data_IF_302557897350
#
_entry.id   IF_302557897350
#
_cell.length_a   1.000
_cell.length_b   1.000
_cell.length_c   1.000
_cell.angle_alpha   90.00
_cell.angle_beta   90.00
_cell.angle_gamma   90.00
#
_symmetry.space_group_name_H-M   'P 1'
#
loop_
_entity.id
_entity.type
_entity.pdbx_description
1 polymer ?
#
# COMPACT_ATOMS: atom_id res chain seq x y z
N UNK A 1 20.52 -67.72 -17.44
CA UNK A 1 20.77 -68.51 -19.21
C UNK A 1 21.32 -67.59 -20.66
N UNK A 2 22.07 -67.45 -20.92
CA UNK A 2 22.68 -67.91 -22.19
C UNK A 2 23.43 -66.45 -22.04
N UNK A 3 24.53 -66.11 -22.30
CA UNK A 3 25.80 -66.57 -22.83
C UNK A 3 26.52 -65.38 -23.75
N UNK A 4 27.56 -64.64 -23.61
CA UNK A 4 28.74 -64.53 -24.58
C UNK A 4 28.27 -64.14 -26.19
N UNK A 5 29.34 -62.88 -26.52
CA UNK A 5 30.33 -63.15 -27.47
C UNK A 5 31.24 -62.03 -27.44
N UNK A 6 32.41 -62.41 -27.37
CA UNK A 6 33.75 -61.84 -27.47
C UNK A 6 34.20 -61.67 -28.59
N UNK A 7 34.45 -60.55 -29.52
CA UNK A 7 36.05 -60.36 -30.36
C UNK A 7 36.65 -58.93 -30.54
N UNK A 8 38.12 -59.95 -30.23
CA UNK A 8 39.39 -59.57 -30.09
C UNK A 8 39.47 -58.92 -31.78
N UNK A 9 39.96 -57.87 -32.45
CA UNK A 9 40.83 -57.90 -33.65
C UNK A 9 42.21 -56.69 -33.16
N UNK A 10 43.29 -57.17 -33.00
CA UNK A 10 44.48 -56.61 -33.07
C UNK A 10 45.17 -55.26 -33.79
N UNK A 11 45.44 -54.53 -33.22
CA UNK A 11 47.06 -54.40 -33.63
C UNK A 11 47.65 -53.85 -35.10
N UNK A 12 47.67 -52.31 -35.87
CA UNK A 12 48.84 -52.16 -36.25
C UNK A 12 49.65 -51.00 -35.60
N UNK A 13 50.66 -50.76 -35.42
CA UNK A 13 51.11 -49.31 -34.69
C UNK A 13 51.92 -48.58 -36.18
N UNK A 14 51.87 -47.19 -35.92
CA UNK A 14 52.78 -46.42 -36.59
C UNK A 14 53.19 -44.92 -35.26
N UNK A 15 54.46 -45.28 -35.78
CA UNK A 15 55.25 -44.41 -35.25
C UNK A 15 55.31 -42.72 -34.96
N UNK A 16 55.54 -42.09 -34.10
CA UNK A 16 56.33 -40.90 -33.49
C UNK A 16 55.97 -39.54 -34.52
N UNK A 17 55.89 -38.48 -33.63
CA UNK A 17 56.23 -37.86 -33.47
C UNK A 17 56.14 -36.99 -32.28
N UNK A 18 57.03 -36.90 -31.42
CA UNK A 18 57.63 -36.43 -30.19
C UNK A 18 57.41 -34.79 -30.85
N UNK A 19 56.21 -34.34 -30.65
CA UNK A 19 56.19 -32.47 -30.45
C UNK A 19 56.22 -32.20 -29.14
N UNK A 20 57.16 -31.73 -28.46
CA UNK A 20 57.27 -31.14 -26.82
C UNK A 20 56.31 -29.99 -27.18
N UNK A 21 55.04 -30.14 -27.28
CA UNK A 21 53.73 -29.05 -27.25
C UNK A 21 54.32 -28.46 -25.68
N UNK A 22 55.23 -27.59 -25.29
CA UNK A 22 55.05 -26.75 -24.51
C UNK A 22 53.75 -26.50 -23.73
N UNK A 23 53.17 -26.83 -22.47
CA UNK A 23 51.87 -26.61 -21.76
C UNK A 23 51.58 -24.71 -21.25
N UNK A 24 51.16 -24.51 -22.48
CA UNK A 24 51.15 -22.77 -22.38
C UNK A 24 49.82 -22.84 -20.85
N UNK A 25 50.24 -22.92 -19.58
CA UNK A 25 49.64 -22.82 -18.34
C UNK A 25 49.03 -21.70 -19.03
N UNK A 26 47.79 -21.72 -18.98
CA UNK A 26 46.27 -20.09 -19.16
C UNK A 26 47.08 -19.29 -17.77
N UNK A 27 47.37 -18.36 -17.48
CA UNK A 27 47.55 -17.60 -16.06
C UNK A 27 45.73 -17.07 -15.88
N UNK A 28 45.63 -18.12 -14.66
CA UNK A 28 44.04 -17.12 -14.29
C UNK A 28 43.94 -15.68 -14.70
N UNK A 29 42.78 -15.93 -15.18
CA UNK A 29 42.74 -13.70 -16.11
C UNK A 29 42.42 -13.17 -14.65
N UNK A 30 43.19 -12.03 -14.37
CA UNK A 30 43.20 -11.14 -12.89
C UNK A 30 41.77 -10.70 -13.19
N UNK A 31 41.05 -11.26 -12.10
CA UNK A 31 39.45 -10.17 -11.83
C UNK A 31 39.79 -8.99 -12.36
N UNK A 32 38.73 -8.74 -13.46
CA UNK A 32 38.39 -6.97 -13.81
C UNK A 32 37.92 -6.22 -12.87
N UNK A 33 38.45 -5.14 -13.01
CA UNK A 33 38.40 -4.09 -11.24
C UNK A 33 36.65 -3.94 -11.96
N UNK A 34 36.11 -4.27 -10.51
CA UNK A 34 34.62 -3.53 -10.22
C UNK A 34 34.52 -2.25 -10.70
N UNK A 35 33.41 -2.28 -11.95
CA UNK A 35 33.14 -0.73 -12.15
C UNK A 35 32.92 0.09 -10.57
N UNK A 36 33.37 1.25 -11.42
CA UNK A 36 33.49 2.32 -9.86
C UNK A 36 31.95 2.57 -9.38
N UNK A 37 32.10 2.79 -8.32
CA UNK A 37 30.85 2.85 -7.54
C UNK A 37 30.67 4.51 -8.38
N UNK A 38 29.51 4.95 -8.78
CA UNK A 38 29.39 6.34 -9.26
C UNK A 38 28.20 6.93 -7.63
N UNK A 39 28.20 6.27 -7.23
CA UNK A 39 27.48 6.62 -5.65
C UNK A 39 28.48 7.20 -4.01
N UNK A 40 29.32 7.26 -4.53
CA UNK A 40 30.21 6.69 -3.60
C UNK A 40 30.49 8.05 -2.73
N UNK A 41 30.34 9.57 -3.10
CA UNK A 41 30.47 10.44 -2.67
C UNK A 41 29.24 10.42 -1.37
N UNK A 42 27.78 9.68 -1.69
CA UNK A 42 27.35 9.69 -0.95
C UNK A 42 26.86 8.75 -0.16
N UNK A 43 27.11 7.56 -0.63
CA UNK A 43 27.63 6.57 0.29
C UNK A 43 28.83 6.73 1.52
N UNK A 44 29.77 7.70 1.12
CA UNK A 44 30.24 7.68 1.89
C UNK A 44 29.96 9.04 3.13
N UNK A 45 29.08 9.94 2.56
CA UNK A 45 28.76 11.01 3.16
C UNK A 45 27.27 10.29 4.67
N UNK A 46 26.81 9.64 3.98
CA UNK A 46 25.82 8.65 4.58
C UNK A 46 26.67 7.62 5.97
N UNK A 47 27.66 7.28 5.35
CA UNK A 47 28.46 6.45 6.35
C UNK A 47 28.56 7.04 7.91
N UNK A 48 28.38 9.13 7.81
CA UNK A 48 28.70 9.46 8.62
C UNK A 48 27.94 10.28 9.66
N UNK A 49 26.49 9.74 9.27
CA UNK A 49 25.18 10.57 10.11
C UNK A 49 25.30 10.81 11.24
N UNK A 50 25.70 11.74 11.99
CA UNK A 50 25.55 11.80 13.41
C UNK A 50 23.89 10.91 14.06
N UNK A 51 24.39 10.29 15.37
CA UNK A 51 23.38 9.59 16.12
C UNK A 51 21.93 10.13 16.10
N UNK A 52 21.76 11.21 16.22
CA UNK A 52 20.78 12.56 16.75
C UNK A 52 20.21 12.67 15.62
N UNK A 53 20.44 12.37 14.53
CA UNK A 53 19.93 12.51 13.42
C UNK A 53 19.22 11.10 12.99
N UNK A 54 19.68 9.97 13.30
CA UNK A 54 19.21 8.65 13.07
C UNK A 54 18.03 8.06 13.83
N UNK A 55 17.57 8.68 15.29
CA UNK A 55 16.75 8.29 16.35
C UNK A 55 15.19 8.24 15.36
N UNK A 56 14.74 8.69 14.66
CA UNK A 56 13.20 9.18 13.76
C UNK A 56 13.60 9.01 12.56
N UNK A 57 12.72 8.58 12.16
CA UNK A 57 12.36 9.02 9.76
C UNK A 57 13.00 10.07 9.54
N UNK A 58 12.07 11.34 10.60
CA UNK A 58 11.77 12.88 10.05
C UNK A 58 13.25 13.59 10.74
N UNK A 59 14.27 12.61 11.79
CA UNK A 59 15.45 12.93 12.08
C UNK A 59 16.19 12.72 10.82
N UNK A 60 16.54 11.50 10.29
CA UNK A 60 17.09 11.08 9.05
C UNK A 60 17.01 11.66 7.77
N UNK A 61 15.54 12.21 7.29
CA UNK A 61 14.84 12.73 6.05
C UNK A 61 15.72 14.30 6.11
N UNK A 62 15.36 15.02 7.47
CA UNK A 62 16.04 16.59 7.42
C UNK A 62 17.67 16.40 7.07
N UNK A 63 18.25 15.60 8.00
CA UNK A 63 19.93 15.21 7.42
C UNK A 63 20.04 15.43 5.65
N UNK A 64 19.42 14.06 5.34
CA UNK A 64 19.17 13.77 3.85
C UNK A 64 19.39 14.69 2.97
N UNK A 65 17.79 16.00 3.18
CA UNK A 65 17.52 17.16 2.67
C UNK A 65 18.52 18.13 3.33
N UNK A 66 19.16 18.14 3.78
CA UNK A 66 19.72 19.16 3.87
C UNK A 66 21.32 18.97 3.68
N UNK A 67 21.67 17.86 2.81
CA UNK A 67 22.96 17.40 2.55
C UNK A 67 22.66 17.43 0.92
N UNK A 68 21.72 17.23 0.52
CA UNK A 68 21.27 16.34 -1.00
C UNK A 68 20.33 17.35 -1.21
N UNK A 69 20.07 18.17 -2.69
CA UNK A 69 19.42 18.60 -3.34
C UNK A 69 18.53 17.36 -4.59
N UNK A 70 19.03 16.84 -4.99
CA UNK A 70 18.26 15.84 -6.33
C UNK A 70 17.81 14.96 -5.51
N UNK A 71 16.44 14.38 -6.22
CA UNK A 71 15.58 13.34 -5.92
C UNK A 71 16.68 11.99 -6.15
N UNK A 72 17.35 12.01 -6.90
CA UNK A 72 18.25 10.71 -7.24
C UNK A 72 19.22 10.26 -6.07
N UNK A 73 20.15 11.16 -5.47
CA UNK A 73 20.47 11.08 -4.40
C UNK A 73 19.78 11.25 -3.10
N UNK A 74 19.22 11.77 -3.27
CA UNK A 74 18.65 11.37 -1.73
C UNK A 74 17.49 10.31 -1.94
N UNK A 75 17.19 9.60 -2.91
CA UNK A 75 16.45 8.61 -3.06
C UNK A 75 17.67 7.49 -2.67
N UNK A 76 19.32 7.60 -3.06
CA UNK A 76 19.92 6.84 -2.94
C UNK A 76 20.56 7.10 -1.33
N UNK A 77 20.88 8.00 -0.98
CA UNK A 77 20.88 8.43 0.71
C UNK A 77 20.25 7.53 1.46
N UNK A 78 18.65 7.33 1.43
CA UNK A 78 17.84 6.83 2.30
C UNK A 78 17.77 4.97 1.99
N UNK A 79 18.14 4.72 0.63
CA UNK A 79 18.49 3.64 0.74
C UNK A 79 19.91 3.22 1.30
N UNK A 80 21.22 3.49 0.73
CA UNK A 80 21.97 3.32 1.61
C UNK A 80 22.24 2.94 2.75
N UNK A 81 21.92 4.17 3.50
CA UNK A 81 21.51 4.07 4.80
C UNK A 81 20.88 3.49 5.55
N UNK A 82 19.96 2.96 4.81
CA UNK A 82 18.64 1.46 6.19
C UNK A 82 19.55 0.46 5.58
N UNK A 83 20.29 0.16 4.09
CA UNK A 83 20.83 -0.90 4.11
C UNK A 83 21.92 -1.33 4.56
N UNK A 84 22.79 -0.46 5.23
CA UNK A 84 24.25 -0.68 5.98
C UNK A 84 24.09 -0.45 7.29
N UNK A 85 22.33 -0.06 7.86
CA UNK A 85 22.25 0.75 9.59
C UNK A 85 21.10 -0.22 9.95
N UNK A 86 20.54 -1.20 9.34
CA UNK A 86 19.54 -2.09 9.90
C UNK A 86 20.11 -3.43 9.49
N UNK A 87 20.59 -4.43 10.81
CA UNK A 87 21.12 -5.91 10.48
C UNK A 87 19.88 -6.40 10.16
N UNK A 88 19.68 -7.60 9.10
CA UNK A 88 18.76 -8.75 8.92
C UNK A 88 18.13 -9.47 10.60
N UNK A 89 17.89 -9.98 10.54
CA UNK A 89 16.85 -10.70 11.43
C UNK A 89 16.90 -12.10 11.05
N UNK A 90 17.83 -12.38 10.98
CA UNK A 90 18.44 -14.10 10.75
C UNK A 90 17.71 -14.98 12.04
N UNK A 91 17.37 -14.27 13.05
CA UNK A 91 17.14 -15.37 14.63
C UNK A 91 15.42 -15.79 14.41
N UNK A 92 15.00 -14.38 13.58
CA UNK A 92 13.07 -14.57 13.37
C UNK A 92 13.18 -14.40 11.93
N UNK A 93 13.25 -15.26 11.16
CA UNK A 93 13.98 -14.49 9.90
C UNK A 93 11.92 -14.57 8.91
N UNK A 94 11.03 -15.48 9.33
CA UNK A 94 10.03 -16.11 9.63
C UNK A 94 8.60 -15.06 9.33
N UNK A 95 9.26 -13.84 10.75
CA UNK A 95 8.21 -13.03 10.74
C UNK A 95 7.89 -11.46 10.33
N UNK A 96 7.43 -12.26 9.41
CA UNK A 96 6.87 -11.17 8.30
C UNK A 96 5.44 -10.67 8.15
N UNK A 97 4.97 -9.12 9.00
CA UNK A 97 3.95 -9.62 9.14
C UNK A 97 3.95 -7.85 8.10
N UNK A 98 3.24 -8.18 7.11
CA UNK A 98 2.88 -6.87 6.21
C UNK A 98 1.80 -5.92 6.27
N UNK A 99 0.91 -6.12 7.45
CA UNK A 99 -0.29 -5.36 8.17
C UNK A 99 -0.12 -4.83 9.51
N UNK A 100 0.95 -4.72 10.10
CA UNK A 100 1.32 -3.78 11.32
C UNK A 100 1.53 -2.29 10.49
N UNK A 101 0.97 -1.36 12.01
CA UNK A 101 0.62 -0.14 11.88
C UNK A 101 2.30 0.32 11.45
N UNK A 102 2.51 1.23 10.39
CA UNK A 102 3.85 1.68 9.89
C UNK A 102 4.69 2.40 10.73
N UNK A 103 4.03 3.33 11.46
CA UNK A 103 4.82 3.91 12.69
C UNK A 103 5.28 3.07 13.69
N UNK A 104 4.56 1.82 13.98
CA UNK A 104 5.43 1.18 14.74
C UNK A 104 6.64 0.00 14.43
N UNK A 105 6.06 -0.21 13.21
CA UNK A 105 7.54 -1.22 12.62
C UNK A 105 8.77 -0.08 12.24
N UNK A 106 8.54 1.27 12.00
CA UNK A 106 9.78 1.93 11.39
C UNK A 106 9.91 2.37 13.00
N UNK A 107 9.30 2.87 14.16
CA UNK A 107 10.04 3.09 15.51
C UNK A 107 10.76 1.78 16.29
N UNK A 108 10.11 0.31 15.84
CA UNK A 108 11.26 -1.07 16.32
C UNK A 108 12.33 -0.87 15.32
N UNK A 109 12.55 -0.65 14.26
CA UNK A 109 13.03 -0.72 13.15
C UNK A 109 14.75 0.02 14.08
N UNK A 110 14.15 1.11 13.66
CA UNK A 110 14.97 2.44 14.01
C UNK A 110 15.66 2.62 15.84
N UNK A 111 14.65 1.53 16.89
CA UNK A 111 15.22 1.69 17.95
C UNK A 111 16.25 0.21 18.04
N UNK A 112 15.90 -0.57 17.48
CA UNK A 112 16.74 -2.03 17.78
C UNK A 112 17.96 -2.50 16.13
N UNK A 113 17.95 -1.43 15.23
CA UNK A 113 18.88 -1.75 14.32
C UNK A 113 18.77 -2.86 13.75
N UNK A 114 17.72 -4.00 13.65
CA UNK A 114 17.44 -4.88 13.89
C UNK A 114 15.51 -5.05 12.89
N UNK A 115 15.99 -6.15 11.87
CA UNK A 115 14.17 -6.62 11.61
C UNK A 115 14.61 -7.12 10.11
N UNK A 116 13.34 -7.38 9.67
CA UNK A 116 13.37 -8.28 8.28
C UNK A 116 12.86 -7.47 6.95
N UNK A 117 12.44 -8.20 5.68
CA UNK A 117 12.16 -7.36 5.03
C UNK A 117 11.01 -6.00 4.81
N UNK A 118 9.99 -6.61 5.78
CA UNK A 118 8.91 -5.32 6.20
C UNK A 118 9.63 -4.24 7.39
N UNK A 119 10.66 -4.19 7.86
CA UNK A 119 11.42 -2.97 8.40
C UNK A 119 11.83 -2.36 7.85
N UNK A 120 12.75 -2.84 6.82
CA UNK A 120 13.96 -2.52 5.48
C UNK A 120 12.98 -1.65 4.64
N UNK A 121 11.45 -2.22 4.51
CA UNK A 121 11.15 -1.78 3.19
C UNK A 121 10.24 -0.10 3.76
N UNK A 122 9.56 -0.33 4.93
CA UNK A 122 8.45 0.32 5.85
C UNK A 122 9.64 1.36 6.15
N UNK A 123 10.86 1.18 6.71
CA UNK A 123 12.01 2.40 7.24
C UNK A 123 12.65 3.03 5.79
N UNK A 124 12.66 2.59 4.65
CA UNK A 124 12.99 3.22 3.24
C UNK A 124 12.02 3.91 3.19
N UNK A 125 10.34 3.25 2.72
CA UNK A 125 9.36 4.12 2.60
C UNK A 125 9.41 5.40 2.93
N UNK A 126 9.18 5.67 4.03
CA UNK A 126 9.01 6.63 5.45
C UNK A 126 10.01 7.62 5.13
N UNK A 127 11.32 7.65 5.25
CA UNK A 127 12.52 8.44 5.01
C UNK A 127 12.56 8.85 3.40
N UNK A 128 12.29 7.93 2.45
CA UNK A 128 11.46 8.66 0.87
C UNK A 128 10.79 9.60 0.38
N UNK A 129 9.86 9.13 1.13
CA UNK A 129 8.61 10.11 0.78
C UNK A 129 8.82 10.99 2.04
N UNK A 130 9.53 11.44 3.21
CA UNK A 130 10.20 12.65 3.83
C UNK A 130 10.59 13.63 2.90
N UNK A 131 11.55 13.13 1.77
CA UNK A 131 12.63 13.72 1.35
C UNK A 131 11.86 14.41 0.34
N UNK A 132 10.55 13.59 -0.33
CA UNK A 132 10.06 14.25 -1.78
C UNK A 132 10.24 12.87 -2.71
N UNK A 133 10.71 12.15 -2.06
CA UNK A 133 10.87 10.83 -3.62
C UNK A 133 9.12 9.77 -2.92
N UNK A 134 8.79 9.72 -3.72
CA UNK A 134 7.43 9.52 -3.88
C UNK A 134 7.50 7.85 -3.54
N UNK A 135 7.44 7.24 -2.73
CA UNK A 135 7.56 5.05 -2.36
C UNK A 135 6.37 4.94 -2.07
N UNK A 136 6.09 3.69 -2.31
CA UNK A 136 5.42 2.62 -1.67
C UNK A 136 6.17 1.39 -1.34
N UNK A 137 5.25 0.86 -0.39
CA UNK A 137 5.85 -0.77 0.24
C UNK A 137 5.05 -1.61 -1.28
N UNK A 138 5.65 -2.13 -1.31
CA UNK A 138 5.18 -3.57 -2.44
C UNK A 138 5.73 -4.66 -1.72
N UNK A 139 4.10 -5.64 -1.11
CA UNK A 139 4.13 -7.24 -0.47
C UNK A 139 4.18 -7.84 -1.88
N UNK A 140 5.31 -9.11 -1.89
CA UNK A 140 5.02 -9.96 -2.67
C UNK A 140 5.86 -11.03 -1.80
N UNK A 141 6.42 -11.62 -2.81
CA UNK A 141 7.59 -13.09 -2.70
C UNK A 141 8.51 -13.28 -3.87
N UNK A 142 9.37 -14.21 -3.64
CA UNK A 142 10.67 -14.23 -4.09
C UNK A 142 10.96 -15.60 -4.60
N UNK A 143 12.02 -15.40 -5.64
CA UNK A 143 12.40 -16.89 -6.23
C UNK A 143 14.02 -16.68 -5.81
N UNK A 144 14.19 -17.51 -4.97
CA UNK A 144 15.77 -18.05 -4.67
C UNK A 144 16.72 -18.37 -5.90
N UNK A 145 18.35 -18.29 -5.67
CA UNK A 145 19.30 -18.71 -6.65
C UNK A 145 19.35 -20.04 -7.51
N UNK A 146 18.77 -20.87 -6.66
CA UNK A 146 18.27 -22.56 -7.29
C UNK A 146 17.26 -22.05 -7.66
N UNK A 147 16.15 -21.40 -7.97
CA UNK A 147 14.87 -21.50 -8.71
C UNK A 147 13.88 -21.70 -7.83
N UNK A 148 14.33 -22.36 -6.68
CA UNK A 148 13.01 -22.10 -5.71
C UNK A 148 11.86 -21.18 -5.65
N UNK A 149 10.70 -21.17 -5.37
CA UNK A 149 10.00 -20.19 -4.50
C UNK A 149 9.89 -20.12 -3.59
N UNK A 150 10.27 -19.01 -2.86
CA UNK A 150 10.34 -19.24 -1.30
C UNK A 150 9.26 -19.21 -0.49
N UNK A 151 9.17 -19.93 0.69
CA UNK A 151 7.75 -20.43 1.38
C UNK A 151 7.55 -19.24 1.97
N UNK A 152 8.18 -18.01 2.30
CA UNK A 152 7.48 -16.93 2.86
C UNK A 152 7.65 -15.35 2.22
N UNK A 153 6.38 -14.69 2.44
CA UNK A 153 5.98 -13.62 1.22
C UNK A 153 7.20 -12.53 1.64
N UNK A 154 7.41 -11.84 0.91
CA UNK A 154 8.49 -10.62 1.10
C UNK A 154 8.23 -9.39 0.68
N UNK A 155 9.41 -8.47 1.24
CA UNK A 155 8.46 -6.68 0.98
C UNK A 155 9.64 -5.78 0.50
N UNK A 156 9.02 -5.08 -0.41
CA UNK A 156 10.47 -4.42 -1.25
C UNK A 156 9.64 -3.19 -1.71
N UNK A 157 10.04 -1.67 -2.36
CA UNK A 157 9.30 -0.93 -2.33
C UNK A 157 9.63 -0.08 -3.97
N UNK A 158 8.72 0.22 -4.73
CA UNK A 158 8.73 1.17 -5.68
C UNK A 158 8.57 2.46 -5.64
N UNK A 159 9.91 2.82 -6.09
CA UNK A 159 10.00 4.68 -5.79
C UNK A 159 9.76 5.18 -7.06
N UNK A 160 9.48 6.29 -7.28
CA UNK A 160 9.48 7.59 -8.79
C UNK A 160 9.97 8.42 -8.41
N UNK A 161 11.54 7.98 -9.34
CA UNK A 161 12.42 9.10 -9.19
C UNK A 161 12.81 9.84 -10.39
N UNK A 162 13.06 11.28 -10.52
CA UNK A 162 13.09 11.72 -11.56
C UNK A 162 12.24 11.45 -12.18
N UNK A 163 11.09 11.16 -12.18
CA UNK A 163 9.46 10.81 -12.83
C UNK A 163 9.30 9.68 -13.46
N UNK A 164 10.24 9.07 -12.97
CA UNK A 164 10.60 7.43 -13.25
C UNK A 164 10.40 6.69 -11.99
N UNK A 165 8.98 5.22 -12.54
CA UNK A 165 9.18 4.37 -11.53
C UNK A 165 10.45 3.11 -11.62
N UNK A 166 11.06 3.26 -10.49
CA UNK A 166 12.20 2.01 -10.16
C UNK A 166 11.31 1.01 -8.47
N UNK A 167 12.14 0.06 -9.05
CA UNK A 167 11.94 -1.30 -8.07
C UNK A 167 13.64 -1.23 -7.05
N UNK A 168 13.42 -1.21 -6.24
CA UNK A 168 14.37 -1.20 -4.85
C UNK A 168 14.15 -2.20 -4.13
N UNK A 169 15.28 -3.14 -3.66
CA UNK A 169 14.97 -4.03 -2.24
C UNK A 169 16.51 -3.41 -1.40
N UNK A 170 16.18 -2.93 -0.14
CA UNK A 170 17.09 -1.90 0.30
C UNK A 170 17.47 -3.80 1.60
N UNK A 171 16.63 -4.56 1.69
CA UNK A 171 17.07 -5.84 2.31
C UNK A 171 17.74 -6.99 1.30
N UNK A 172 17.85 -7.45 0.14
CA UNK A 172 18.81 -8.03 -0.37
C UNK A 172 20.05 -6.99 -0.98
N UNK A 173 19.75 -5.90 -1.31
CA UNK A 173 21.11 -5.38 -1.05
C UNK A 173 21.72 -4.93 0.58
N UNK A 174 21.63 -5.03 1.41
CA UNK A 174 22.41 -5.36 2.79
C UNK A 174 23.13 -6.34 2.97
N UNK A 175 23.00 -7.87 2.55
CA UNK A 175 23.63 -8.64 2.94
C UNK A 175 22.88 -10.39 2.23
N UNK A 176 23.33 -11.60 3.15
CA UNK A 176 22.57 -12.55 2.82
C UNK A 176 23.00 -13.68 4.18
N UNK A 177 21.83 -14.60 4.02
CA UNK A 177 21.81 -15.32 5.53
C UNK A 177 22.79 -16.44 5.35
N UNK A 178 24.07 -17.49 5.61
CA UNK A 178 24.11 -18.49 5.72
C UNK A 178 24.66 -19.23 6.91
N UNK A 179 24.10 -20.36 6.92
CA UNK A 179 23.87 -20.92 8.48
C UNK A 179 22.91 -20.20 8.98
N UNK A 180 21.82 -19.86 9.04
CA UNK A 180 21.06 -18.86 9.88
C UNK A 180 21.93 -17.78 10.50
N UNK A 181 23.17 -17.22 9.42
CA UNK A 181 23.75 -16.24 10.27
C UNK A 181 23.51 -14.83 9.29
N UNK A 182 23.32 -13.80 9.52
CA UNK A 182 23.75 -12.77 8.59
C UNK A 182 25.13 -12.14 8.34
N UNK A 183 25.17 -12.35 6.94
CA UNK A 183 26.81 -11.77 6.74
C UNK A 183 26.15 -10.38 5.92
N UNK A 184 26.52 -9.20 6.34
CA UNK A 184 26.29 -7.66 5.64
C UNK A 184 27.30 -7.81 4.67
N UNK A 185 26.93 -7.82 3.62
CA UNK A 185 27.38 -7.25 2.05
C UNK A 185 26.68 -6.91 1.10
N UNK A 186 27.13 -5.23 1.15
CA UNK A 186 26.18 -4.17 0.76
C UNK A 186 26.57 -4.84 -1.31
N UNK A 187 25.39 -4.08 -2.00
CA UNK A 187 25.13 -4.45 -3.47
C UNK A 187 24.37 -3.49 -3.71
N UNK A 188 24.72 -3.11 -5.08
CA UNK A 188 24.18 -2.02 -5.64
C UNK A 188 23.16 -2.77 -6.85
N UNK A 189 22.89 -4.37 -7.06
CA UNK A 189 22.42 -4.65 -7.60
C UNK A 189 20.51 -4.15 -7.24
N UNK A 190 20.03 -4.52 -6.84
CA UNK A 190 18.51 -4.12 -5.99
C UNK A 190 18.48 -2.46 -5.99
N UNK A 191 19.36 -1.79 -6.25
CA UNK A 191 19.08 0.10 -6.12
C UNK A 191 18.83 0.36 -7.20
N UNK A 192 17.50 0.44 -7.70
CA UNK A 192 17.05 1.47 -9.10
C UNK A 192 16.93 -0.19 -10.52
N UNK A 193 16.48 -1.36 -9.56
CA UNK A 193 16.48 -2.38 -11.23
C UNK A 193 15.76 -2.10 -11.88
N UNK A 194 16.08 -2.41 -13.39
CA UNK A 194 14.86 -2.47 -14.44
C UNK A 194 13.60 -3.48 -13.99
N UNK A 195 12.55 -3.01 -14.01
CA UNK A 195 11.55 -4.20 -13.85
C UNK A 195 11.91 -5.52 -14.31
N UNK A 196 12.50 -5.40 -15.71
CA UNK A 196 12.15 -6.89 -16.00
C UNK A 196 13.51 -7.76 -15.76
N UNK A 197 14.03 -7.14 -15.11
CA UNK A 197 15.31 -7.74 -14.39
C UNK A 197 14.96 -8.13 -12.88
N UNK A 198 14.08 -7.51 -12.00
CA UNK A 198 13.61 -7.37 -10.68
C UNK A 198 12.72 -8.61 -10.68
N UNK A 199 12.05 -8.60 -11.88
CA UNK A 199 11.18 -9.37 -11.86
C UNK A 199 11.64 -11.22 -12.09
N UNK A 200 12.85 -11.46 -12.33
CA UNK A 200 13.34 -12.48 -12.31
C UNK A 200 13.22 -13.54 -10.95
N UNK A 201 13.76 -11.97 -10.02
CA UNK A 201 13.36 -12.82 -8.94
C UNK A 201 12.09 -12.17 -7.49
N UNK A 202 11.78 -11.50 -7.85
CA UNK A 202 10.37 -10.63 -7.26
C UNK A 202 9.21 -10.47 -7.78
N UNK A 203 8.47 -11.26 -7.58
CA UNK A 203 7.05 -11.24 -7.25
C UNK A 203 5.94 -10.46 -6.55
N UNK A 204 5.42 -9.43 -7.36
CA UNK A 204 4.51 -8.66 -6.27
C UNK A 204 3.41 -9.40 -6.39
N UNK A 205 2.35 -9.51 -4.89
CA UNK A 205 1.33 -10.33 -5.43
C UNK A 205 -0.19 -9.20 -6.10
N UNK A 206 0.27 -8.18 -6.08
CA UNK A 206 -0.55 -7.26 -7.43
C UNK A 206 -0.01 -7.09 -8.25
N UNK A 207 -0.27 -6.81 -9.33
CA UNK A 207 0.72 -7.03 -11.19
C UNK A 207 0.74 -5.46 -11.40
N UNK A 208 -0.02 -4.31 -10.81
CA UNK A 208 0.18 -3.33 -10.77
C UNK A 208 2.24 -3.09 -10.67
N UNK A 209 2.49 -3.65 -9.63
CA UNK A 209 3.91 -3.12 -8.83
C UNK A 209 4.98 -3.91 -10.03
N UNK A 210 4.87 -4.67 -10.80
CA UNK A 210 5.36 -5.47 -11.48
C UNK A 210 6.21 -4.19 -12.48
N UNK A 211 5.67 -3.05 -12.81
CA UNK A 211 5.67 -2.03 -13.41
C UNK A 211 5.84 -2.85 -15.19
N UNK A 212 5.29 -3.42 -15.50
CA UNK A 212 5.50 -4.24 -16.89
C UNK A 212 4.77 -3.94 -17.64
N UNK A 213 4.94 -3.41 -19.17
CA UNK A 213 3.32 -3.67 -19.82
C UNK A 213 2.71 -5.22 -20.04
N UNK A 214 3.65 -5.96 -19.96
CA UNK A 214 2.78 -7.16 -19.64
C UNK A 214 2.79 -7.54 -18.32
N UNK A 215 2.70 -8.12 -17.53
CA UNK A 215 2.76 -8.66 -16.10
C UNK A 215 2.69 -10.04 -16.38
N UNK A 216 4.05 -10.57 -15.68
CA UNK A 216 4.34 -12.14 -15.78
C UNK A 216 3.31 -12.67 -14.92
N UNK A 217 3.12 -14.08 -15.43
CA UNK A 217 1.85 -14.71 -14.33
C UNK A 217 2.48 -15.29 -13.18
N UNK A 218 2.16 -15.81 -12.16
CA UNK A 218 2.87 -16.85 -11.22
C UNK A 218 3.65 -18.05 -11.90
N UNK A 219 2.64 -18.42 -13.17
CA UNK A 219 3.28 -19.93 -13.38
C UNK A 219 4.71 -18.99 -14.25
N UNK A 220 4.53 -18.44 -15.32
CA UNK A 220 5.67 -17.83 -16.02
C UNK A 220 7.20 -17.34 -14.72
N UNK A 221 7.04 -16.83 -13.86
CA UNK A 221 7.35 -16.56 -13.09
C UNK A 221 8.29 -17.72 -12.10
N UNK A 222 7.66 -18.39 -12.04
CA UNK A 222 8.29 -20.22 -11.95
C UNK A 222 8.78 -20.70 -12.68
N UNK A 223 8.66 -20.81 -13.49
CA UNK A 223 9.09 -20.95 -14.94
C UNK A 223 10.68 -20.04 -15.85
N UNK A 224 10.14 -18.75 -15.00
CA UNK A 224 11.38 -17.80 -15.32
C UNK A 224 11.16 -17.80 -16.91
N UNK A 225 9.89 -17.44 -17.79
CA UNK A 225 9.33 -17.63 -18.75
C UNK A 225 8.97 -16.01 -19.55
N UNK A 226 9.28 -15.36 -20.30
CA UNK A 226 8.35 -14.40 -20.13
C UNK A 226 6.95 -14.34 -21.34
N UNK A 227 5.91 -13.58 -21.18
CA UNK A 227 4.82 -13.70 -22.07
C UNK A 227 5.22 -13.84 -23.40
N UNK A 228 4.65 -14.57 -23.78
CA UNK A 228 4.60 -15.05 -25.57
C UNK A 228 3.64 -14.52 -26.27
N UNK A 229 3.84 -14.19 -27.48
CA UNK A 229 2.27 -13.57 -27.93
C UNK A 229 1.58 -14.55 -28.65
N UNK A 230 0.50 -14.20 -29.32
CA UNK A 230 -0.29 -12.83 -28.76
C UNK A 230 -0.20 -12.52 -27.67
N UNK A 231 -0.01 -11.30 -27.54
CA UNK A 231 0.27 -10.22 -25.76
C UNK A 231 -1.41 -9.69 -25.64
N UNK A 232 -1.49 -10.26 -24.27
CA UNK A 232 -2.72 -9.51 -23.87
C UNK A 232 -2.38 -7.66 -24.25
N UNK A 233 -4.07 -7.29 -24.26
CA UNK A 233 -3.66 -5.89 -24.34
C UNK A 233 -2.32 -5.22 -23.30
N UNK A 234 -2.38 -4.87 -23.83
CA UNK A 234 -0.96 -3.33 -23.15
C UNK A 234 -1.35 -2.98 -21.77
N UNK A 235 -0.83 -3.53 -20.71
CA UNK A 235 -1.32 -2.92 -19.35
C UNK A 235 -0.60 -1.17 -19.20
N UNK A 236 -0.90 -0.34 -19.42
CA UNK A 236 -0.53 1.07 -19.23
C UNK A 236 -0.91 0.74 -17.36
N UNK A 237 0.22 0.65 -16.99
CA UNK A 237 1.04 0.64 -15.72
C UNK A 237 1.21 2.19 -15.45
N UNK A 238 1.61 2.82 -15.88
CA UNK A 238 1.82 4.63 -15.96
C UNK A 238 -0.11 4.51 -15.03
N UNK A 239 -0.75 4.86 -16.12
CA UNK A 239 -1.81 5.34 -16.02
C UNK A 239 -2.68 4.54 -14.86
N UNK A 240 -2.42 3.37 -14.28
CA UNK A 240 -3.34 2.88 -13.41
C UNK A 240 -2.48 3.23 -12.51
N UNK A 241 -0.92 3.70 -12.03
CA UNK A 241 -0.29 4.24 -10.97
C UNK A 241 -0.25 5.66 -10.55
N UNK A 242 -0.79 6.33 -11.93
CA UNK A 242 -1.29 7.52 -11.70
C UNK A 242 -3.08 7.67 -11.19
N UNK A 243 -3.81 6.50 -11.49
CA UNK A 243 -5.24 6.37 -10.79
C UNK A 243 -4.96 6.12 -9.03
N UNK A 244 -4.23 5.22 -9.24
CA UNK A 244 -3.67 4.46 -7.85
C UNK A 244 -3.17 5.52 -7.02
N UNK A 245 -2.42 6.70 -7.69
CA UNK A 245 -2.11 7.50 -6.21
C UNK A 245 -2.73 8.84 -6.30
N UNK A 246 -4.11 8.63 -6.72
CA UNK A 246 -5.64 9.49 -6.40
C UNK A 246 -6.59 9.05 -5.71
N UNK A 247 -6.42 7.64 -5.39
CA UNK A 247 -7.64 6.77 -4.91
C UNK A 247 -6.92 7.20 -3.65
N UNK A 248 -8.53 7.08 -2.63
CA UNK A 248 -8.68 6.92 -0.97
C UNK A 248 -7.70 5.36 -1.23
N UNK A 249 -7.19 5.52 -0.04
CA UNK A 249 -7.34 3.84 0.95
C UNK A 249 -7.80 3.15 1.08
N UNK A 250 -8.97 2.96 1.05
CA UNK A 250 -9.89 2.30 0.96
C UNK A 250 -10.15 1.31 -0.79
N UNK A 251 -10.10 2.80 -1.60
CA UNK A 251 -10.31 2.62 -2.90
C UNK A 251 -8.89 2.00 -3.29
N UNK A 252 -7.51 2.20 -2.72
CA UNK A 252 -6.48 0.85 -3.21
C UNK A 252 -6.53 0.23 -2.66
N UNK A 253 -6.66 -0.14 -1.74
CA UNK A 253 -7.48 -1.58 -1.15
C UNK A 253 -7.98 -2.28 -2.10
N UNK A 254 -9.11 -1.94 -2.45
CA UNK A 254 -10.46 -2.38 -3.50
C UNK A 254 -9.47 -3.12 -4.90
N UNK A 255 -8.65 -1.69 -5.26
CA UNK A 255 -8.27 -1.86 -6.62
C UNK A 255 -6.99 -2.98 -6.67
N UNK A 256 -6.49 -3.10 -5.70
CA UNK A 256 -5.25 -4.21 -5.29
C UNK A 256 -6.00 -5.52 -4.91
N UNK A 257 -6.75 -5.98 -4.56
CA UNK A 257 -7.58 -7.13 -4.40
C UNK A 257 -8.56 -7.36 -5.89
N UNK A 258 -8.76 -6.31 -6.20
CA UNK A 258 -9.64 -6.80 -7.92
C UNK A 258 -8.83 -7.33 -8.60
N UNK A 259 -7.65 -6.75 -8.86
CA UNK A 259 -5.72 -6.80 -9.66
C UNK A 259 -5.73 -8.26 -9.18
N UNK A 260 -5.13 -8.79 -8.02
CA UNK A 260 -5.05 -10.23 -7.83
C UNK A 260 -6.18 -10.67 -8.30
N UNK A 261 -7.24 -10.84 -7.96
CA UNK A 261 -8.06 -11.98 -8.18
C UNK A 261 -8.26 -12.16 -9.84
N UNK A 262 -8.20 -10.92 -10.80
CA UNK A 262 -8.18 -10.80 -11.93
C UNK A 262 -6.62 -11.16 -12.70
N UNK A 263 -5.55 -10.80 -11.74
CA UNK A 263 -4.52 -11.88 -12.45
C UNK A 263 -4.35 -13.38 -12.28
N UNK A 264 -5.41 -14.20 -11.19
CA UNK A 264 -5.08 -14.73 -10.66
C UNK A 264 -4.41 -15.32 -9.20
N UNK A 265 -4.99 -16.23 -8.31
CA UNK A 265 -4.70 -16.67 -7.19
C UNK A 265 -3.93 -18.20 -7.54
N UNK A 266 -2.65 -18.12 -7.55
CA UNK A 266 -2.02 -19.31 -7.90
C UNK A 266 -1.25 -20.16 -7.17
N UNK A 267 -0.91 -19.82 -6.19
CA UNK A 267 0.10 -20.10 -4.93
C UNK A 267 -0.84 -19.69 -3.08
N UNK A 268 -0.78 -20.31 -2.52
CA UNK A 268 -1.16 -19.96 -1.32
C UNK A 268 -0.20 -18.86 -0.33
N UNK A 269 0.75 -18.02 -0.72
CA UNK A 269 1.09 -17.25 -0.18
C UNK A 269 0.13 -15.56 -0.83
N UNK A 270 -0.40 -15.83 -2.14
CA UNK A 270 -0.81 -15.15 -3.09
C UNK A 270 -2.41 -15.21 -2.12
N UNK A 271 -2.89 -16.24 -1.83
CA UNK A 271 -4.22 -16.54 -1.25
C UNK A 271 -4.47 -16.03 -0.04
N UNK A 272 -3.48 -16.10 0.89
CA UNK A 272 -3.22 -15.68 2.35
C UNK A 272 -3.00 -14.27 2.51
N UNK A 273 -2.32 -13.43 1.60
CA UNK A 273 -2.32 -12.12 1.41
C UNK A 273 -3.50 -11.56 0.90
N UNK A 274 -4.41 -11.97 -0.03
CA UNK A 274 -6.01 -11.63 -0.64
C UNK A 274 -6.99 -11.71 0.50
N UNK A 275 -6.82 -13.23 1.54
CA UNK A 275 -7.75 -13.22 2.51
C UNK A 275 -7.56 -11.81 3.16
N UNK A 276 -6.46 -11.60 3.90
CA UNK A 276 -5.65 -10.73 5.05
C UNK A 276 -5.99 -9.22 4.27
N UNK A 277 -6.12 -8.77 3.04
CA UNK A 277 -6.22 -7.78 2.52
C UNK A 277 -8.02 -7.78 2.42
N UNK A 278 -8.48 -8.66 1.93
CA UNK A 278 -10.15 -8.35 2.12
C UNK A 278 -10.72 -8.23 3.80
N UNK A 279 -9.72 -9.13 4.50
CA UNK A 279 -10.38 -8.89 6.08
C UNK A 279 -9.91 -7.34 6.46
N UNK A 280 -9.48 -6.43 5.58
CA UNK A 280 -8.77 -5.39 6.32
C UNK A 280 -9.62 -4.42 5.16
N UNK A 281 -10.15 -4.71 4.11
CA UNK A 281 -11.24 -3.70 3.63
C UNK A 281 -12.70 -3.51 4.50
N UNK A 282 -12.62 -5.34 4.77
CA UNK A 282 -14.18 -5.09 5.61
C UNK A 282 -14.03 -4.27 6.90
N UNK A 283 -13.11 -4.56 7.64
CA UNK A 283 -12.47 -3.36 8.56
C UNK A 283 -12.80 -2.47 8.55
N UNK A 284 -12.29 -1.07 7.60
CA UNK A 284 -12.40 -0.14 7.07
C UNK A 284 -13.50 0.53 7.03
N UNK A 285 -14.32 -0.48 6.29
CA UNK A 285 -15.70 -0.70 5.89
C UNK A 285 -16.91 -0.38 7.63
N UNK A 286 -16.46 -1.36 8.39
CA UNK A 286 -17.21 -1.26 9.67
C UNK A 286 -16.93 -0.08 10.52
N UNK A 287 -15.25 0.28 10.72
CA UNK A 287 -15.00 1.66 11.20
C UNK A 287 -15.97 2.70 10.48
N UNK A 288 -15.90 3.14 9.32
CA UNK A 288 -16.80 3.79 8.19
C UNK A 288 -17.76 3.77 9.00
N UNK A 289 -18.83 2.80 8.86
CA UNK A 289 -20.02 2.33 8.87
C UNK A 289 -20.39 2.89 10.64
N UNK A 290 -19.76 3.13 11.63
CA UNK A 290 -19.87 3.05 12.89
C UNK A 290 -19.72 4.42 13.32
N UNK A 291 -18.62 4.83 12.39
CA UNK A 291 -18.30 6.62 12.78
C UNK A 291 -19.49 6.91 11.81
N UNK A 292 -20.19 6.74 10.80
CA UNK A 292 -21.50 7.02 10.21
C UNK A 292 -22.83 7.05 10.85
N UNK A 293 -22.96 5.71 11.58
CA UNK A 293 -23.89 5.68 12.97
C UNK A 293 -23.74 6.94 14.01
N UNK A 294 -22.51 6.99 14.62
CA UNK A 294 -22.57 7.96 15.69
C UNK A 294 -22.73 9.44 15.11
N UNK A 295 -22.21 10.01 14.15
CA UNK A 295 -22.91 11.08 13.36
C UNK A 295 -24.23 11.59 13.44
N UNK A 296 -24.50 10.14 12.55
CA UNK A 296 -26.51 10.34 12.61
C UNK A 296 -27.43 10.75 13.97
N UNK A 297 -26.44 10.04 14.99
CA UNK A 297 -27.00 9.75 16.52
C UNK A 297 -26.94 11.17 16.50
N UNK A 298 -25.86 11.96 16.73
CA UNK A 298 -25.87 13.67 17.27
C UNK A 298 -26.23 14.24 16.78
N UNK A 299 -26.61 13.70 15.55
CA UNK A 299 -28.24 14.84 14.10
C UNK A 299 -28.89 14.85 14.68
N UNK A 300 -29.36 13.74 15.63
CA UNK A 300 -31.01 13.29 15.89
C UNK A 300 -31.08 14.14 16.48
N UNK A 301 -29.99 14.10 17.84
CA UNK A 301 -30.06 14.50 19.38
C UNK A 301 -30.45 16.25 18.82
N UNK A 302 -28.95 16.49 17.80
CA UNK A 302 -29.46 18.22 17.56
C UNK A 302 -30.68 18.60 16.79
N UNK A 303 -31.33 17.78 15.95
CA UNK A 303 -32.94 17.83 15.78
C UNK A 303 -33.59 18.04 16.49
N UNK A 304 -33.95 16.40 17.66
CA UNK A 304 -34.43 17.02 18.77
C UNK A 304 -34.89 18.00 19.46
N UNK A 305 -33.52 18.75 19.66
CA UNK A 305 -32.83 19.89 20.57
C UNK A 305 -33.98 20.97 19.59
N UNK A 306 -33.60 21.09 18.28
CA UNK A 306 -34.29 21.97 17.57
C UNK A 306 -35.94 21.91 17.35
N UNK A 307 -36.40 20.94 17.52
CA UNK A 307 -38.14 20.30 17.52
C UNK A 307 -38.61 20.89 18.91
N UNK A 308 -37.75 20.61 19.90
CA UNK A 308 -38.22 21.12 21.17
C UNK A 308 -38.21 22.37 21.87
N UNK A 309 -37.19 23.23 20.74
CA UNK A 309 -36.93 24.75 20.91
C UNK A 309 -38.33 25.04 19.69
N UNK A 310 -38.69 24.60 18.89
CA UNK A 310 -39.80 24.70 17.74
C UNK A 310 -41.09 24.95 18.71
N UNK A 311 -41.53 23.64 19.82
CA UNK A 311 -42.53 23.66 20.09
C UNK A 311 -42.62 24.34 21.26
N UNK A 312 -41.49 24.98 21.73
CA UNK A 312 -41.46 25.96 22.80
C UNK A 312 -41.81 27.60 22.41
N UNK A 313 -42.05 27.95 21.04
CA UNK A 313 -42.08 28.96 20.05
C UNK A 313 -40.95 29.54 20.11
N UNK A 314 -39.67 28.74 19.92
CA UNK A 314 -38.42 29.52 19.64
C UNK A 314 -38.54 30.31 20.98
N UNK A 315 -38.49 29.83 22.71
CA UNK A 315 -38.04 30.46 23.50
C UNK A 315 -37.00 29.80 23.98
N UNK A 316 -36.01 30.73 24.75
CA UNK A 316 -35.65 32.07 24.60
C UNK A 316 -35.49 32.59 23.23
N UNK A 317 -35.99 33.69 23.36
CA UNK A 317 -35.94 34.66 21.58
C UNK A 317 -34.56 34.70 21.30
N UNK A 318 -34.39 34.02 19.66
CA UNK A 318 -33.16 34.54 19.02
C UNK A 318 -33.62 35.35 17.82
N UNK A 319 -32.44 36.03 17.16
CA UNK A 319 -32.61 36.74 15.85
C UNK A 319 -33.25 36.01 14.98
N UNK A 320 -33.31 36.58 13.67
CA UNK A 320 -34.02 35.70 12.44
C UNK A 320 -33.01 34.92 12.19
N UNK A 321 -31.76 35.69 12.23
CA UNK A 321 -29.96 34.92 10.91
C UNK A 321 -30.07 34.31 12.05
N UNK A 322 -30.10 34.17 13.60
CA UNK A 322 -29.59 32.95 14.74
C UNK A 322 -30.48 31.77 14.33
N UNK A 323 -31.93 31.98 13.72
CA UNK A 323 -33.03 30.89 13.71
C UNK A 323 -32.33 29.86 12.36
N UNK A 324 -32.03 31.44 11.30
CA UNK A 324 -31.67 30.32 9.78
C UNK A 324 -30.51 29.62 10.29
N UNK A 325 -29.70 29.91 10.93
CA UNK A 325 -28.27 29.22 11.22
C UNK A 325 -28.29 27.97 11.79
N UNK A 326 -29.54 27.71 12.58
CA UNK A 326 -29.85 26.26 13.57
C UNK A 326 -29.69 25.01 12.25
N UNK A 327 -30.61 24.69 11.47
CA UNK A 327 -30.69 23.73 10.49
C UNK A 327 -29.71 23.48 10.01
N UNK A 328 -28.78 24.46 9.18
CA UNK A 328 -27.78 23.88 7.99
C UNK A 328 -26.93 22.74 8.64
N UNK A 329 -26.19 23.27 10.15
CA UNK A 329 -25.47 22.12 10.73
C UNK A 329 -25.95 20.71 10.66
N UNK A 330 -27.60 20.37 11.11
CA UNK A 330 -27.34 19.00 10.94
C UNK A 330 -28.10 18.88 9.70
N UNK A 331 -28.56 19.06 8.83
CA UNK A 331 -28.39 18.86 7.50
C UNK A 331 -26.82 18.29 6.65
N UNK A 332 -25.80 19.06 7.25
CA UNK A 332 -24.52 18.59 7.01
C UNK A 332 -24.33 17.26 7.29
N UNK A 333 -24.90 17.20 8.83
CA UNK A 333 -24.56 16.14 9.82
C UNK A 333 -24.87 14.65 9.09
N UNK A 334 -25.90 14.54 8.97
CA UNK A 334 -26.83 13.47 7.72
C UNK A 334 -26.79 13.52 6.65
N UNK A 335 -26.06 13.83 6.12
CA UNK A 335 -25.68 14.42 4.82
C UNK A 335 -24.48 13.01 4.47
N UNK A 336 -23.53 13.93 5.87
CA UNK A 336 -22.00 12.57 6.15
C UNK A 336 -22.42 11.51 6.31
N UNK A 337 -23.29 11.40 7.65
CA UNK A 337 -23.95 10.16 7.97
C UNK A 337 -24.16 9.22 6.59
N UNK A 338 -24.79 9.84 5.39
CA UNK A 338 -25.08 9.27 4.39
C UNK A 338 -24.44 8.48 4.17
N UNK A 339 -23.62 9.19 3.65
CA UNK A 339 -21.91 8.95 2.81
C UNK A 339 -21.00 7.83 3.32
N UNK A 340 -20.99 8.49 4.87
CA UNK A 340 -20.09 7.17 5.69
C UNK A 340 -21.05 5.84 5.99
N UNK A 341 -22.33 5.60 5.55
CA UNK A 341 -22.66 4.19 5.48
C UNK A 341 -23.59 3.48 4.07
N UNK A 342 -23.44 4.68 3.18
CA UNK A 342 -23.50 3.85 1.69
C UNK A 342 -22.60 2.62 1.35
N UNK A 343 -21.47 2.64 1.97
CA UNK A 343 -20.65 2.00 1.00
C UNK A 343 -20.27 0.21 1.56
N UNK A 344 -21.28 0.26 2.53
CA UNK A 344 -21.06 -1.40 3.61
C UNK A 344 -21.45 -2.33 2.40
N UNK A 345 -20.26 -3.18 2.10
CA UNK A 345 -20.57 -4.38 0.90
C UNK A 345 -21.12 -5.39 2.19
N UNK A 346 -22.50 -5.61 1.42
CA UNK A 346 -23.20 -6.82 1.80
C UNK A 346 -22.36 -7.76 1.78
N UNK A 347 -21.54 -8.79 2.64
CA UNK A 347 -21.15 -9.92 2.94
C UNK A 347 -22.04 -11.32 3.22
N UNK A 348 -22.50 -10.80 4.33
CA UNK A 348 -23.88 -11.42 5.09
C UNK A 348 -25.35 -10.41 4.89
N UNK A 349 -26.02 -11.80 4.86
CA UNK A 349 -28.11 -10.95 4.94
C UNK A 349 -27.97 -10.30 5.98
N UNK A 350 -27.51 -10.93 7.36
CA UNK A 350 -28.01 -9.83 8.23
C UNK A 350 -27.33 -8.53 8.07
N UNK A 351 -26.33 -8.36 7.68
CA UNK A 351 -25.41 -7.35 8.17
C UNK A 351 -26.14 -6.45 6.75
N UNK A 352 -26.80 -6.60 5.89
CA UNK A 352 -27.54 -6.72 4.48
C UNK A 352 -28.71 -5.71 5.05
N UNK A 353 -29.26 -6.81 6.09
CA UNK A 353 -30.84 -6.70 6.83
C UNK A 353 -30.47 -4.79 7.51
N UNK A 354 -29.42 -5.05 8.45
CA UNK A 354 -29.45 -4.03 9.54
C UNK A 354 -28.88 -2.96 8.60
N UNK A 355 -27.96 -2.80 7.32
CA UNK A 355 -27.54 -1.62 6.50
C UNK A 355 -28.98 -0.82 6.00
N UNK A 356 -29.86 -1.93 5.50
CA UNK A 356 -31.09 -1.32 5.04
C UNK A 356 -32.18 -0.76 5.80
N UNK A 357 -32.21 -1.51 7.06
CA UNK A 357 -32.93 -0.49 8.05
C UNK A 357 -32.28 0.40 8.48
N UNK A 358 -31.21 0.62 9.04
CA UNK A 358 -30.70 1.81 9.06
C UNK A 358 -30.66 3.16 7.84
N UNK A 359 -30.59 2.69 6.70
CA UNK A 359 -30.77 3.15 5.93
C UNK A 359 -32.11 4.20 5.85
N UNK A 360 -33.46 3.27 6.25
CA UNK A 360 -34.55 3.46 6.70
C UNK A 360 -35.13 4.49 7.56
N UNK A 361 -34.15 4.28 8.66
CA UNK A 361 -34.35 5.08 10.01
C UNK A 361 -33.72 6.47 9.19
N UNK A 362 -32.76 6.20 8.78
CA UNK A 362 -31.90 7.55 8.05
C UNK A 362 -32.88 8.70 7.44
N UNK A 363 -33.47 8.26 6.37
CA UNK A 363 -34.55 8.58 5.60
C UNK A 363 -35.54 9.44 6.89
N UNK A 364 -36.54 8.39 7.78
CA UNK A 364 -37.07 9.11 8.18
C UNK A 364 -36.47 10.70 9.15
N UNK A 365 -35.55 10.09 9.36
CA UNK A 365 -34.72 11.52 9.97
C UNK A 365 -34.73 12.47 8.95
N UNK A 366 -33.65 12.29 8.34
CA UNK A 366 -33.84 13.48 6.93
C UNK A 366 -35.31 13.83 6.78
N UNK A 367 -36.53 13.55 6.43
CA UNK A 367 -37.55 13.85 6.65
C UNK A 367 -38.52 14.86 7.27
N UNK A 368 -37.80 14.38 8.98
CA UNK A 368 -38.33 15.46 9.75
C UNK A 368 -37.36 16.63 9.76
N UNK A 369 -36.56 16.27 9.38
CA UNK A 369 -35.51 17.53 9.11
C UNK A 369 -36.17 18.70 8.05
N UNK A 370 -36.53 18.00 6.96
CA UNK A 370 -37.04 18.97 5.73
C UNK A 370 -38.73 19.66 6.60
N UNK A 371 -38.92 18.58 7.11
CA UNK A 371 -40.34 19.20 7.43
C UNK A 371 -40.26 20.68 8.53
N UNK A 372 -38.69 20.63 9.76
CA UNK A 372 -38.74 21.24 10.09
C UNK A 372 -38.08 22.90 9.55
N UNK A 373 -37.47 22.63 8.88
CA UNK A 373 -36.66 23.16 7.65
C UNK A 373 -37.77 24.21 6.78
N UNK A 374 -39.06 23.60 6.25
CA UNK A 374 -40.14 23.68 5.78
C UNK A 374 -40.97 24.98 6.88
N UNK A 375 -41.28 24.80 8.40
CA UNK A 375 -41.62 25.10 8.81
C UNK A 375 -40.53 26.44 8.95
N UNK A 376 -39.63 26.43 9.17
CA UNK A 376 -38.79 27.73 9.72
C UNK A 376 -38.21 28.74 8.37
N UNK A 377 -39.01 28.10 7.31
CA UNK A 377 -38.88 28.87 6.21
C UNK A 377 -40.26 29.92 6.40
N UNK A 378 -41.66 29.17 6.41
CA UNK A 378 -42.38 29.90 6.53
C UNK A 378 -42.31 30.50 7.97
N UNK A 379 -42.37 30.77 9.27
CA UNK A 379 -41.97 31.24 10.10
C UNK A 379 -41.01 33.07 9.74
N UNK A 380 -39.93 32.73 9.45
CA UNK A 380 -39.07 33.98 9.12
C UNK A 380 -39.93 34.54 7.54
N UNK A 381 -40.67 34.18 6.76
CA UNK A 381 -40.93 35.06 5.99
C UNK A 381 -42.53 35.33 6.40
N UNK A 382 -42.75 35.29 7.58
CA UNK A 382 -44.16 35.59 7.95
C UNK A 382 -44.35 37.16 8.52
N UNK A 383 -44.73 37.89 8.47
CA UNK A 383 -45.02 39.41 9.41
C UNK A 383 -44.47 38.52 10.91
N UNK A 384 -43.95 39.66 11.89
CA UNK A 384 -44.10 39.19 13.06
C UNK A 384 -44.54 39.25 14.29
N UNK A 385 -45.91 39.85 13.82
CA UNK A 385 -47.39 39.64 14.31
C UNK A 385 -48.26 38.51 14.03
N UNK A 386 -47.99 37.81 12.77
CA UNK A 386 -48.63 36.57 12.57
C UNK A 386 -47.58 35.01 12.77
N UNK A 387 -46.76 35.24 13.63
CA UNK A 387 -45.86 34.29 13.54
C UNK A 387 -46.05 33.19 14.69
N UNK A 388 -46.77 33.86 15.64
CA UNK A 388 -47.73 32.60 16.83
C UNK A 388 -48.82 31.74 16.40
N UNK A 389 -49.36 32.76 15.21
CA UNK A 389 -50.26 32.11 14.98
C UNK A 389 -50.23 30.60 13.94
N UNK A 390 -48.60 30.56 13.32
CA UNK A 390 -48.10 29.46 12.61
C UNK A 390 -48.14 27.99 13.89
N UNK A 391 -47.95 28.35 15.21
CA UNK A 391 -47.53 27.67 15.58
C UNK A 391 -48.77 26.74 16.14
N UNK A 392 -50.12 27.12 16.18
CA UNK A 392 -51.49 27.16 15.77
C UNK A 392 -51.48 25.66 14.64
N UNK A 393 -51.19 25.95 13.61
CA UNK A 393 -50.94 25.48 12.27
C UNK A 393 -49.84 24.89 12.19
N UNK A 394 -48.97 24.07 12.63
CA UNK A 394 -47.67 23.85 12.15
C UNK A 394 -47.34 22.81 10.47
N UNK A 395 -48.51 22.50 10.39
CA UNK A 395 -48.35 21.92 8.85
C UNK A 395 -49.05 22.58 7.66
N UNK A 396 -49.14 23.23 8.02
CA UNK A 396 -49.96 24.73 6.73
C UNK A 396 -50.88 23.80 6.19
N UNK A 397 -51.29 22.59 6.40
CA UNK A 397 -52.78 22.35 5.75
C UNK A 397 -53.85 22.81 6.16
N UNK A 398 -54.38 23.10 4.94
CA UNK A 398 -55.90 23.98 5.10
C UNK A 398 -56.81 23.23 5.88
N UNK A 399 -57.38 23.41 6.88
CA UNK A 399 -58.59 22.26 7.24
C UNK A 399 -59.95 22.50 6.71
N UNK A 400 -59.75 23.82 5.87
CA UNK A 400 -61.17 23.76 5.05
C UNK A 400 -61.14 22.70 3.98
N UNK A 401 -59.96 22.25 3.31
CA UNK A 401 -60.26 20.50 2.71
C UNK A 401 -60.09 19.85 2.85
N UNK A 402 -60.93 19.40 3.43
CA UNK A 402 -61.57 18.19 3.46
C UNK A 402 -63.20 17.61 2.61
#
# INVERSE_FOLDING_TARGET
MTTFFYRSVLAAGLWGCLGTGALVQAQPAKPRPAPPNIYQAIDDKMAHVPDSSTRTAGGLARYINASFSTEDDKARAAFVWVAKNIRYDAEDPYNIVFFREPADVIREALAQRVGVCVQYAELYSAVANLVGVATYVVPGYTKQRDGTVASVGHAWCASRIAGRWYLLDPTWSAGYVVEDKYVPRFSNEFFRAPPAVFIRNHMPFDPLWQLLPAPRTALQFQKGTAPVPPLPPLFSFADSLAAYERQSPIQQLRATNRRIEQHGVKNGLTYSFLVDNKQRELSQYFTAYNDGVNVFNAAVDKLNTHIEYQNRQFQPKKTDTELQALLPPIAADFARARNLTAAVPATDPSQQTSAEQFQKTLRAAETRLQESQAFMNRYLQANRLMRPLLFLNPSGRNPMMR
#
